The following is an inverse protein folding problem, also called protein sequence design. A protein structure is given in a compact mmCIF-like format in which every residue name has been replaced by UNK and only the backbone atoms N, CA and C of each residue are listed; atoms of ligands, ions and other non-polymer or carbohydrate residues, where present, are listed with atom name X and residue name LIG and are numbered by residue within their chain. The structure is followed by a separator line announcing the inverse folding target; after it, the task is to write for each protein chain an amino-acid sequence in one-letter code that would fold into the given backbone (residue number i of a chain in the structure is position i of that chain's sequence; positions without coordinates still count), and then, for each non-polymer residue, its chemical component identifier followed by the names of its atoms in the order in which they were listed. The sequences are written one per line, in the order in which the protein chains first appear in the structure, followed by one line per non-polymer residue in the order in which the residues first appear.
data_IF_588711470412
#
_entry.id   IF_588711470412
#
_cell.length_a   1.000
_cell.length_b   1.000
_cell.length_c   1.000
_cell.angle_alpha   90.00
_cell.angle_beta   90.00
_cell.angle_gamma   90.00
#
_symmetry.space_group_name_H-M   'P 1'
#
loop_
_entity.id
_entity.type
_entity.pdbx_description
1 polymer ?
#
# COMPACT_ATOMS: atom_id res chain seq x y z
N UNK A 1 24.03 16.45 2.91
CA UNK A 1 25.36 15.05 2.04
C UNK A 1 23.96 14.76 0.68
N UNK A 2 24.47 15.14 -0.29
CA UNK A 2 23.49 14.75 -1.92
C UNK A 2 24.73 13.92 -2.15
N UNK A 3 24.58 12.37 -1.36
CA UNK A 3 25.46 11.65 -1.85
C UNK A 3 24.59 11.44 -3.50
N UNK A 4 25.47 11.44 -4.09
CA UNK A 4 25.56 11.58 -5.85
C UNK A 4 24.38 10.65 -6.40
N UNK A 5 23.40 11.77 -6.94
CA UNK A 5 22.24 10.92 -7.29
C UNK A 5 22.36 9.89 -8.24
N UNK A 6 23.66 10.35 -9.38
CA UNK A 6 23.61 9.32 -10.64
C UNK A 6 24.65 8.42 -10.03
N UNK A 7 25.16 8.48 -9.20
CA UNK A 7 25.97 6.81 -8.40
C UNK A 7 24.66 5.98 -7.65
N UNK A 8 23.89 6.85 -7.08
CA UNK A 8 22.45 5.83 -6.56
C UNK A 8 21.69 5.59 -7.62
N UNK A 9 21.72 5.92 -8.76
CA UNK A 9 20.78 5.41 -9.73
C UNK A 9 20.97 4.08 -10.82
N UNK A 10 22.75 4.90 -10.74
CA UNK A 10 23.31 3.62 -11.44
C UNK A 10 23.49 2.34 -10.28
N UNK A 11 23.66 2.25 -9.00
CA UNK A 11 23.38 1.08 -8.61
C UNK A 11 21.90 0.74 -8.21
N UNK A 12 20.96 1.23 -7.84
CA UNK A 12 19.91 0.95 -8.28
C UNK A 12 19.27 0.39 -9.47
N UNK A 13 19.61 0.82 -10.58
CA UNK A 13 19.24 0.02 -11.69
C UNK A 13 20.14 -1.12 -12.14
N UNK A 14 21.50 -1.18 -11.52
CA UNK A 14 22.42 -1.96 -12.23
C UNK A 14 22.27 -3.09 -11.48
N UNK A 15 22.00 -2.87 -9.99
CA UNK A 15 22.30 -3.62 -9.03
C UNK A 15 21.09 -4.26 -8.10
N UNK A 16 20.40 -3.75 -7.68
CA UNK A 16 19.23 -3.45 -6.61
C UNK A 16 18.22 -3.77 -7.39
N UNK A 17 17.60 -3.16 -8.63
CA UNK A 17 16.26 -3.74 -9.48
C UNK A 17 16.62 -5.15 -9.88
N UNK A 18 17.40 -5.47 -10.48
CA UNK A 18 17.40 -6.55 -11.11
C UNK A 18 17.63 -7.73 -9.96
N UNK A 19 18.22 -7.80 -8.66
CA UNK A 19 17.89 -8.54 -7.62
C UNK A 19 16.83 -8.69 -7.13
N UNK A 20 15.90 -7.32 -7.14
CA UNK A 20 14.68 -7.38 -6.62
C UNK A 20 13.56 -8.26 -7.93
N UNK A 21 13.80 -8.02 -8.79
CA UNK A 21 12.80 -9.00 -9.76
C UNK A 21 13.33 -10.48 -10.35
N UNK A 22 14.42 -10.71 -9.59
CA UNK A 22 15.00 -12.17 -9.54
C UNK A 22 14.34 -12.59 -8.31
N UNK A 23 14.39 -12.04 -7.08
CA UNK A 23 13.63 -12.90 -5.94
C UNK A 23 12.20 -12.07 -6.22
N UNK A 24 11.35 -11.27 -6.65
CA UNK A 24 9.87 -11.73 -7.20
C UNK A 24 9.71 -12.71 -8.11
N UNK A 25 10.68 -13.05 -8.81
CA UNK A 25 10.33 -14.58 -10.11
C UNK A 25 10.72 -15.75 -8.72
N UNK A 26 11.46 -15.79 -8.06
CA UNK A 26 11.98 -16.80 -7.07
C UNK A 26 10.35 -17.31 -6.73
N UNK A 27 9.44 -15.86 -5.68
CA UNK A 27 8.43 -16.03 -5.16
C UNK A 27 6.92 -16.39 -6.10
N UNK A 28 6.97 -16.05 -7.42
CA UNK A 28 6.01 -16.51 -8.15
C UNK A 28 6.51 -17.96 -8.57
N UNK A 29 7.44 -18.42 -8.42
CA UNK A 29 8.51 -19.80 -9.38
C UNK A 29 7.62 -20.82 -8.01
N UNK A 30 7.78 -20.38 -6.75
CA UNK A 30 7.45 -20.93 -5.25
C UNK A 30 5.70 -21.21 -5.19
N UNK A 31 5.21 -20.31 -6.34
CA UNK A 31 3.85 -20.64 -5.97
C UNK A 31 3.00 -19.39 -5.36
N UNK A 32 3.24 -18.36 -4.81
CA UNK A 32 2.63 -17.19 -4.86
C UNK A 32 1.61 -16.67 -5.67
N UNK A 33 0.63 -16.41 -5.61
CA UNK A 33 -0.21 -15.69 -6.46
C UNK A 33 -0.07 -14.13 -6.76
N UNK A 34 0.90 -13.52 -5.71
CA UNK A 34 1.45 -12.49 -6.57
C UNK A 34 1.95 -12.28 -4.81
N UNK A 35 2.82 -10.98 -5.15
CA UNK A 35 3.91 -10.64 -4.37
C UNK A 35 3.69 -8.92 -3.86
N UNK A 36 3.70 -8.47 -2.71
CA UNK A 36 3.62 -7.04 -2.21
C UNK A 36 5.18 -6.61 -1.92
N UNK A 37 5.14 -5.33 -2.73
CA UNK A 37 5.77 -4.24 -2.46
C UNK A 37 5.84 -3.56 -1.45
N UNK A 38 6.49 -3.40 -0.23
CA UNK A 38 6.07 -2.70 0.96
C UNK A 38 7.12 -1.50 0.49
N UNK A 39 7.21 -0.22 0.34
CA UNK A 39 7.89 1.05 0.23
C UNK A 39 8.19 1.62 1.30
N UNK A 40 8.65 1.56 2.60
CA UNK A 40 8.23 2.64 3.44
C UNK A 40 8.91 3.79 4.00
N UNK A 41 10.09 3.65 2.96
CA UNK A 41 11.33 4.95 3.05
C UNK A 41 10.86 6.18 1.85
N UNK A 42 10.39 5.96 1.09
CA UNK A 42 10.03 7.07 -0.07
C UNK A 42 8.96 8.15 0.50
N UNK A 43 8.67 8.28 1.49
CA UNK A 43 8.09 9.74 2.29
C UNK A 43 9.01 10.66 2.13
N UNK A 44 10.28 10.69 2.72
CA UNK A 44 11.53 11.33 2.27
C UNK A 44 11.75 11.82 0.76
N UNK A 45 11.37 11.29 -0.02
CA UNK A 45 11.53 11.46 -1.75
C UNK A 45 11.05 12.10 -2.23
N UNK A 46 11.55 13.41 -2.35
CA UNK A 46 10.56 15.06 -2.76
C UNK A 46 10.20 14.52 -4.72
N UNK A 47 9.04 15.45 -4.74
CA UNK A 47 8.23 15.12 -6.24
C UNK A 47 8.77 14.95 -6.80
N UNK A 48 10.03 15.34 -7.69
CA UNK A 48 11.13 15.48 -8.71
C UNK A 48 11.21 14.24 -8.53
N UNK A 49 12.41 13.89 -7.58
CA UNK A 49 13.02 12.76 -7.83
C UNK A 49 11.93 11.18 -8.14
N UNK A 50 10.74 11.27 -7.34
CA UNK A 50 9.65 10.57 -7.39
C UNK A 50 9.16 10.32 -9.14
N UNK A 51 9.17 11.72 -9.60
CA UNK A 51 8.70 11.40 -10.76
C UNK A 51 9.38 10.97 -12.03
N UNK A 52 10.51 11.54 -11.93
CA UNK A 52 11.70 11.40 -12.85
C UNK A 52 11.97 9.97 -12.80
N UNK A 53 12.38 9.47 -11.83
CA UNK A 53 13.36 8.15 -11.50
C UNK A 53 12.44 6.95 -10.92
N UNK A 54 11.64 6.98 -9.82
CA UNK A 54 11.36 6.22 -9.19
C UNK A 54 9.84 5.43 -9.79
N UNK A 55 9.54 6.41 -10.31
CA UNK A 55 8.03 5.68 -11.23
C UNK A 55 8.59 4.86 -12.23
N UNK A 56 9.61 5.46 -12.69
CA UNK A 56 10.30 4.54 -14.18
C UNK A 56 10.56 2.81 -13.83
N UNK A 57 11.13 3.08 -12.74
CA UNK A 57 11.84 1.63 -12.11
C UNK A 57 10.54 1.05 -11.66
N UNK A 58 9.42 1.62 -11.03
CA UNK A 58 8.22 1.18 -10.34
C UNK A 58 7.23 0.68 -11.93
N UNK A 59 7.91 1.70 -13.14
CA UNK A 59 6.97 0.82 -14.29
C UNK A 59 7.57 -0.13 -15.07
N UNK A 60 8.80 -0.10 -14.73
CA UNK A 60 9.76 -1.30 -15.19
C UNK A 60 9.93 -2.56 -14.35
N UNK A 61 9.54 -2.63 -12.92
CA UNK A 61 9.15 -3.73 -12.31
C UNK A 61 7.34 -4.56 -12.72
N UNK A 62 6.42 -3.14 -12.74
CA UNK A 62 4.97 -3.93 -12.96
C UNK A 62 4.92 -3.90 -14.85
N UNK A 63 5.64 -3.78 -15.84
CA UNK A 63 5.99 -4.13 -16.87
C UNK A 63 6.30 -5.85 -16.65
N UNK A 64 7.39 -5.93 -15.94
CA UNK A 64 7.74 -7.72 -16.07
C UNK A 64 7.43 -8.23 -15.17
N UNK A 65 6.65 -7.57 -14.54
CA UNK A 65 5.52 -9.11 -13.47
C UNK A 65 3.95 -8.27 -13.69
N UNK A 66 3.47 -7.91 -15.08
CA UNK A 66 2.26 -7.72 -15.03
C UNK A 66 0.88 -8.23 -14.02
N UNK A 67 0.17 -7.68 -13.69
CA UNK A 67 -0.65 -8.51 -12.29
C UNK A 67 0.07 -9.46 -11.41
N UNK A 68 1.04 -9.31 -10.98
CA UNK A 68 1.89 -9.88 -10.37
C UNK A 68 2.50 -9.56 -9.28
N UNK A 69 1.98 -7.88 -9.27
CA UNK A 69 2.84 -7.51 -8.35
C UNK A 69 1.92 -6.41 -7.74
N UNK A 70 1.84 -6.37 -6.07
CA UNK A 70 1.31 -4.96 -5.08
C UNK A 70 2.19 -4.45 -4.87
N UNK A 71 1.84 -3.23 -4.96
CA UNK A 71 2.66 -1.91 -4.15
C UNK A 71 2.20 -1.14 -3.45
N UNK A 72 2.96 -0.75 -2.10
CA UNK A 72 2.34 0.02 -1.38
C UNK A 72 3.50 0.95 -1.10
N UNK A 73 2.97 2.08 -0.65
CA UNK A 73 4.12 3.56 -0.12
C UNK A 73 3.78 4.23 0.84
N UNK A 74 4.37 4.56 1.87
CA UNK A 74 3.65 5.53 3.07
C UNK A 74 4.21 6.87 2.64
N UNK A 75 3.29 7.75 3.17
CA UNK A 75 3.19 8.81 2.98
C UNK A 75 2.83 9.78 1.80
N UNK A 76 3.10 9.33 0.80
CA UNK A 76 2.70 9.92 -0.94
C UNK A 76 1.41 10.40 -1.04
N UNK A 77 1.45 11.85 -1.55
CA UNK A 77 -0.04 12.11 -1.89
C UNK A 77 -0.16 11.86 -3.21
N UNK A 78 -2.14 11.60 -3.22
CA UNK A 78 -2.89 11.15 -3.94
C UNK A 78 -2.14 11.46 -5.66
N UNK A 79 -1.69 13.06 -5.45
CA UNK A 79 -0.76 13.32 -6.82
C UNK A 79 0.53 12.57 -7.34
N UNK A 80 1.15 12.23 -6.32
CA UNK A 80 1.97 10.85 -6.85
C UNK A 80 1.26 10.05 -6.96
N UNK A 81 0.84 9.35 -6.21
CA UNK A 81 -0.06 8.10 -6.57
C UNK A 81 -0.51 7.54 -7.95
N UNK A 82 -1.29 8.87 -8.94
CA UNK A 82 -1.67 9.17 -10.20
C UNK A 82 -0.74 9.03 -11.14
N UNK A 83 0.49 9.02 -10.52
CA UNK A 83 1.36 8.82 -11.84
C UNK A 83 2.11 7.40 -12.07
N UNK A 84 1.47 6.28 -11.16
CA UNK A 84 1.92 5.06 -11.02
C UNK A 84 0.48 3.76 -11.11
N UNK A 85 -0.73 4.65 -10.98
CA UNK A 85 -1.77 4.01 -10.85
C UNK A 85 -1.97 3.41 -11.93
N UNK A 86 -1.93 3.53 -13.23
CA UNK A 86 -1.87 3.73 -14.72
C UNK A 86 -1.29 2.24 -14.92
N UNK A 87 -0.11 1.66 -14.07
CA UNK A 87 0.88 1.26 -14.38
C UNK A 87 0.36 -0.55 -13.89
N UNK A 88 0.66 -1.26 -14.85
CA UNK A 88 0.04 -3.20 -14.28
C UNK A 88 0.26 -3.86 -13.54
N UNK A 89 0.16 -3.02 -12.05
CA UNK A 89 0.40 -3.61 -10.79
C UNK A 89 -1.10 -4.38 -10.74
N UNK A 90 -0.94 -5.45 -9.51
CA UNK A 90 -2.03 -6.16 -8.89
C UNK A 90 -2.77 -5.41 -8.25
N UNK A 91 -2.44 -4.33 -7.37
CA UNK A 91 -2.90 -3.72 -6.90
C UNK A 91 -2.35 -3.10 -5.67
N UNK A 92 -2.44 -1.49 -5.35
CA UNK A 92 -2.08 -0.53 -4.28
C UNK A 92 -2.51 -1.08 -2.89
N UNK A 93 -1.79 -0.76 -1.80
CA UNK A 93 -1.73 -0.35 -0.90
C UNK A 93 -1.88 0.72 -0.29
N UNK A 94 -2.59 1.78 0.69
CA UNK A 94 -2.60 2.89 0.95
C UNK A 94 -2.97 2.86 2.59
N UNK A 95 -1.93 4.07 2.96
CA UNK A 95 -1.84 4.42 4.17
C UNK A 95 -3.48 5.47 4.81
N UNK A 96 -3.53 5.19 5.92
CA UNK A 96 -4.79 5.76 6.46
C UNK A 96 -4.64 7.82 5.88
N UNK A 97 -4.15 8.31 5.13
CA UNK A 97 -3.43 9.59 5.18
C UNK A 97 -4.95 9.65 3.61
N UNK A 98 -4.84 8.58 2.79
CA UNK A 98 -5.54 8.14 1.49
C UNK A 98 -6.91 7.89 1.92
N UNK A 99 -7.65 8.87 1.00
CA UNK A 99 -9.11 8.94 1.03
C UNK A 99 -9.42 7.54 0.05
N UNK A 100 -9.35 6.73 0.36
CA UNK A 100 -10.17 5.35 -0.23
C UNK A 100 -11.19 5.76 -1.27
N UNK A 101 -12.31 5.90 -0.93
CA UNK A 101 -13.19 6.41 -1.76
C UNK A 101 -12.64 6.80 -2.91
N UNK A 102 -11.48 7.97 -2.90
CA UNK A 102 -11.56 8.62 -4.00
C UNK A 102 -10.99 7.65 -4.56
N UNK A 103 -10.09 6.58 -4.11
CA UNK A 103 -9.63 5.48 -4.99
C UNK A 103 -9.95 4.78 -5.87
N UNK A 104 -10.88 4.31 -4.81
CA UNK A 104 -12.21 3.35 -5.90
C UNK A 104 -12.88 4.57 -6.63
N UNK A 105 -12.76 5.26 -7.11
CA UNK A 105 -13.70 6.58 -8.33
C UNK A 105 -12.31 6.34 -9.01
N UNK A 106 -11.49 6.07 -9.01
CA UNK A 106 -10.13 6.59 -10.06
C UNK A 106 -9.12 5.64 -10.19
N UNK A 107 -9.13 4.77 -9.56
CA UNK A 107 -8.39 3.74 -10.07
C UNK A 107 -9.06 2.42 -10.40
N UNK A 108 -8.46 2.08 -11.99
CA UNK A 108 -9.56 1.46 -13.06
C UNK A 108 -9.13 -0.40 -12.63
N UNK A 109 -8.39 -0.94 -12.17
CA UNK A 109 -7.75 -2.19 -12.02
C UNK A 109 -7.11 -2.14 -10.79
N UNK A 110 -7.27 -3.36 -10.38
CA UNK A 110 -6.13 -4.22 -9.25
C UNK A 110 -6.94 -4.15 -7.97
N UNK A 111 -6.68 -4.50 -7.19
CA UNK A 111 -7.14 -4.70 -5.59
C UNK A 111 -6.33 -2.86 -4.75
N UNK A 112 -7.27 -2.79 -3.79
CA UNK A 112 -7.18 -1.43 -3.29
C UNK A 112 -6.94 -2.19 -1.37
N UNK A 113 -6.01 -1.59 -0.82
CA UNK A 113 -5.61 -2.34 0.06
C UNK A 113 -5.88 -1.37 1.23
N UNK A 114 -6.01 -1.59 2.28
CA UNK A 114 -6.16 -0.84 3.81
C UNK A 114 -7.56 -0.43 4.08
N UNK A 115 -7.59 0.95 4.72
CA UNK A 115 -6.63 1.59 5.29
C UNK A 115 -6.72 2.44 7.06
N UNK A 116 -7.27 1.12 7.55
CA UNK A 116 -7.87 1.85 9.05
C UNK A 116 -6.50 2.31 9.74
N UNK A 117 -6.66 3.42 10.16
CA UNK A 117 -5.08 4.11 10.82
C UNK A 117 -4.89 3.26 11.99
N UNK A 118 -3.57 2.70 12.01
CA UNK A 118 -2.72 1.60 12.97
C UNK A 118 -2.67 2.75 14.24
N UNK A 119 -2.57 3.69 14.47
CA UNK A 119 -2.48 4.62 15.55
C UNK A 119 -3.46 4.33 16.59
N UNK A 120 -5.00 4.32 15.80
CA UNK A 120 -6.29 4.45 16.46
C UNK A 120 -6.21 3.09 17.64
N UNK A 121 -5.50 1.68 16.95
CA UNK A 121 -5.59 0.15 17.75
C UNK A 121 -4.87 0.62 18.95
N UNK A 122 -3.93 1.62 19.44
CA UNK A 122 -3.53 2.07 20.69
C UNK A 122 -4.98 2.69 21.47
N UNK A 123 -5.50 3.49 21.01
CA UNK A 123 -6.54 4.01 22.14
C UNK A 123 -7.64 2.69 22.98
N UNK A 124 -7.51 3.28 24.14
CA UNK A 124 -8.66 2.16 25.10
C UNK A 124 -9.73 1.64 24.16
N UNK A 125 -10.13 0.60 24.51
CA UNK A 125 -10.94 -0.29 23.72
C UNK A 125 -12.23 0.51 23.59
N UNK A 126 -12.95 1.16 24.31
CA UNK A 126 -14.33 1.89 23.47
C UNK A 126 -14.18 3.27 22.85
N UNK A 127 -13.18 4.10 22.88
CA UNK A 127 -12.45 4.88 21.86
C UNK A 127 -12.50 4.11 20.53
N UNK A 128 -11.38 3.21 20.82
CA UNK A 128 -10.92 2.23 19.80
C UNK A 128 -12.33 1.91 18.98
N UNK A 129 -13.46 1.22 19.29
CA UNK A 129 -14.19 0.61 18.68
C UNK A 129 -15.41 1.91 18.39
N UNK A 130 -15.43 2.97 18.87
CA UNK A 130 -16.07 4.27 18.06
C UNK A 130 -14.75 4.50 17.03
N UNK A 131 -13.82 4.90 16.56
CA UNK A 131 -12.96 4.70 15.60
C UNK A 131 -13.35 3.89 14.60
N UNK A 132 -13.66 2.84 14.99
CA UNK A 132 -13.69 1.26 14.02
C UNK A 132 -14.75 1.44 13.62
N UNK A 133 -15.83 1.88 14.29
CA UNK A 133 -17.07 2.12 13.56
C UNK A 133 -17.61 3.15 12.69
N UNK A 134 -16.77 4.19 12.83
CA UNK A 134 -17.04 5.29 11.68
C UNK A 134 -15.88 4.79 10.78
N UNK A 135 -14.92 4.38 10.74
CA UNK A 135 -14.17 3.51 9.52
C UNK A 135 -15.28 2.67 8.51
N UNK A 136 -15.99 1.74 9.49
CA UNK A 136 -16.59 0.62 9.04
C UNK A 136 -18.10 1.60 8.17
N UNK A 137 -18.59 2.88 9.07
CA UNK A 137 -19.50 3.48 8.25
C UNK A 137 -18.90 4.27 6.85
N UNK A 138 -17.86 5.06 7.18
CA UNK A 138 -17.07 5.56 5.72
C UNK A 138 -17.13 4.51 5.04
N UNK A 139 -16.30 3.05 4.99
CA UNK A 139 -16.33 2.11 4.17
C UNK A 139 -17.48 1.51 3.25
N UNK A 140 -18.73 1.54 4.23
CA UNK A 140 -20.42 1.28 3.90
C UNK A 140 -20.55 2.10 2.59
N UNK A 141 -20.60 3.57 2.82
CA UNK A 141 -20.51 4.76 2.01
C UNK A 141 -20.08 4.54 0.80
N UNK A 142 -19.11 3.96 0.20
CA UNK A 142 -18.10 3.70 -0.57
C UNK A 142 -19.76 2.20 -1.88
N UNK A 143 -19.96 2.79 -3.28
CA UNK A 143 -21.01 2.03 -3.65
C UNK A 143 -20.63 0.87 -3.82
N UNK A 144 -19.41 0.67 -4.66
CA UNK A 144 -18.64 -0.94 -4.44
C UNK A 144 -17.21 -0.61 -4.47
N UNK A 145 -17.27 -1.87 -3.34
CA UNK A 145 -16.70 -2.43 -2.81
C UNK A 145 -15.46 -3.35 -3.47
N UNK A 146 -15.72 -3.97 -4.49
CA UNK A 146 -14.88 -4.78 -5.14
C UNK A 146 -13.55 -4.68 -4.80
N UNK A 147 -12.83 -5.90 -5.02
CA UNK A 147 -11.69 -5.77 -4.87
C UNK A 147 -10.62 -5.21 -3.75
N UNK A 148 -11.39 -4.29 -2.42
CA UNK A 148 -11.05 -4.31 -1.56
C UNK A 148 -10.53 -5.56 -0.72
N UNK A 149 -9.15 -5.07 -0.21
CA UNK A 149 -8.95 -5.98 1.02
C UNK A 149 -8.50 -5.07 2.11
N UNK A 150 -9.15 -5.64 3.21
CA UNK A 150 -9.43 -4.41 4.96
C UNK A 150 -8.13 -5.00 5.41
N UNK A 151 -7.46 -3.71 5.63
CA UNK A 151 -5.96 -3.50 6.65
C UNK A 151 -5.84 -2.75 7.24
N UNK A 152 -4.99 -2.57 8.01
CA UNK A 152 -4.68 -1.19 8.59
C UNK A 152 -3.27 -0.57 7.71
N UNK A 153 -3.18 1.16 7.78
CA UNK A 153 -2.95 2.30 6.54
C UNK A 153 -1.33 1.42 6.94
N UNK A 154 -0.45 0.94 7.65
CA UNK A 154 0.43 0.80 8.42
C UNK A 154 0.84 -0.12 9.03
N UNK A 155 1.96 -0.99 9.28
CA UNK A 155 2.25 -2.04 10.54
C UNK A 155 1.92 -2.01 11.64
N UNK A 156 1.21 -2.71 12.26
CA UNK A 156 1.05 -2.90 13.71
C UNK A 156 2.09 -2.50 15.06
N UNK A 157 1.74 -1.56 16.06
CA UNK A 157 2.81 -0.87 16.81
C UNK A 157 2.64 -2.08 17.70
N UNK A 158 3.99 -2.34 18.08
CA UNK A 158 4.16 -3.26 18.99
C UNK A 158 3.62 -2.99 20.28
N UNK A 159 3.21 -2.05 20.65
CA UNK A 159 2.37 -1.70 22.27
C UNK A 159 1.15 -1.85 22.10
N UNK A 160 0.63 -2.16 20.55
CA UNK A 160 -0.85 -2.29 20.33
C UNK A 160 -1.64 -3.60 21.40
N UNK A 161 -2.86 -3.09 22.21
CA UNK A 161 -3.46 -4.32 22.75
C UNK A 161 -4.10 -5.69 21.60
N UNK A 162 -3.95 -6.50 22.15
CA UNK A 162 -4.42 -7.60 21.37
C UNK A 162 -5.67 -8.28 21.54
N UNK A 163 -6.60 -7.85 22.26
CA UNK A 163 -7.66 -7.08 22.66
C UNK A 163 -8.33 -6.29 21.10
N UNK A 164 -7.73 -5.20 21.06
CA UNK A 164 -8.27 -4.36 19.84
C UNK A 164 -8.02 -4.98 18.73
N UNK A 165 -7.05 -5.41 18.50
CA UNK A 165 -6.63 -6.85 17.05
C UNK A 165 -7.66 -7.84 16.72
N UNK A 166 -8.16 -8.43 17.83
CA UNK A 166 -9.50 -9.21 18.06
C UNK A 166 -10.71 -8.58 17.82
N UNK A 167 -10.93 -7.65 18.12
CA UNK A 167 -12.31 -6.98 17.47
C UNK A 167 -12.15 -5.99 16.54
N UNK A 168 -11.29 -5.93 16.05
CA UNK A 168 -11.07 -5.49 14.69
C UNK A 168 -11.23 -6.48 13.41
N UNK A 169 -10.74 -7.45 13.87
CA UNK A 169 -10.56 -8.33 12.79
C UNK A 169 -12.33 -9.13 13.12
N UNK A 170 -12.93 -9.05 14.03
CA UNK A 170 -14.63 -9.78 14.64
C UNK A 170 -15.18 -9.11 13.89
N UNK A 171 -15.15 -7.42 13.94
CA UNK A 171 -16.09 -6.68 13.60
C UNK A 171 -15.99 -6.25 11.85
N UNK A 172 -14.85 -6.38 11.73
CA UNK A 172 -15.10 -6.48 10.07
C UNK A 172 -15.53 -7.17 9.19
N UNK A 173 -15.49 -8.68 10.01
CA UNK A 173 -15.91 -9.79 9.00
C UNK A 173 -17.17 -9.91 9.59
N UNK A 174 -17.49 -9.09 10.67
CA UNK A 174 -19.41 -9.45 10.36
C UNK A 174 -19.91 -8.24 10.07
N UNK A 175 -19.37 -7.34 9.24
CA UNK A 175 -19.86 -6.09 8.58
C UNK A 175 -19.83 -6.36 7.52
N UNK A 176 -19.07 -6.93 6.54
CA UNK A 176 -18.21 -7.40 5.54
C UNK A 176 -18.55 -8.78 4.86
N UNK A 177 -19.31 -9.12 5.32
CA UNK A 177 -19.28 -11.25 4.93
C UNK A 177 -20.08 -11.63 4.91
#
# INVERSE_FOLDING_TARGET
DLIDTKMNLEFISKILLPLLKKNIQLQLDAGVELVMIFDSSLYDLDKVNFHEIYSKILEEIAISFPNKVGYYSRGKSLSDLNSIISFPFAGFGYDHTIDLKSMFENQQHGFIQGNFNEQLMLNETDTFLNDLKDFIKKMKSIENLNGWICGLGHGINKNTPEKNVHLFIENIRKEFS
#
